data_IF_802780780802
#
_entry.id   IF_802780780802
#
_cell.length_a   1.000
_cell.length_b   1.000
_cell.length_c   1.000
_cell.angle_alpha   90.00
_cell.angle_beta   90.00
_cell.angle_gamma   90.00
#
_symmetry.space_group_name_H-M   'P 1'
#
loop_
_entity.id
_entity.type
_entity.pdbx_description
1 polymer ?
#
# COMPACT_ATOMS: atom_id res chain seq x y z
N UNK A 1 4.79 17.02 -20.19
CA UNK A 1 5.73 15.87 -19.94
C UNK A 1 4.58 15.07 -19.10
N UNK A 2 4.34 14.25 -19.53
CA UNK A 2 2.90 13.18 -18.89
C UNK A 2 3.40 12.49 -18.24
N UNK A 3 3.24 12.64 -16.89
CA UNK A 3 4.44 11.78 -15.51
C UNK A 3 3.50 10.82 -15.17
N UNK A 4 3.33 9.80 -16.17
CA UNK A 4 3.27 8.02 -16.21
C UNK A 4 3.56 7.62 -15.00
N UNK A 5 2.33 7.34 -13.94
CA UNK A 5 2.43 6.49 -12.82
C UNK A 5 3.09 5.20 -13.12
N UNK A 6 4.05 5.00 -12.11
CA UNK A 6 4.57 3.75 -12.21
C UNK A 6 3.94 2.81 -11.36
N UNK A 7 3.18 1.55 -11.72
CA UNK A 7 2.30 0.55 -11.51
C UNK A 7 3.33 -0.93 -11.51
N UNK A 8 4.93 -0.76 -12.09
CA UNK A 8 5.57 -1.78 -11.90
C UNK A 8 5.82 -1.78 -10.33
N UNK A 9 6.13 -3.12 -10.00
CA UNK A 9 6.48 -3.78 -8.43
C UNK A 9 8.13 -4.89 -8.94
N UNK A 10 8.85 -4.31 -8.43
CA UNK A 10 10.07 -4.99 -8.65
C UNK A 10 10.61 -5.76 -7.04
N UNK A 11 11.31 -6.66 -7.24
CA UNK A 11 11.80 -7.40 -6.33
C UNK A 11 13.41 -7.58 -6.68
N UNK A 12 13.92 -7.52 -5.36
CA UNK A 12 15.30 -7.62 -5.53
C UNK A 12 16.09 -8.86 -4.99
N UNK A 13 16.82 -9.43 -5.49
CA UNK A 13 17.29 -11.00 -5.09
C UNK A 13 18.43 -10.88 -4.62
N UNK A 14 18.75 -10.42 -3.56
CA UNK A 14 20.84 -10.72 -3.27
C UNK A 14 21.80 -11.46 -3.73
N UNK A 15 20.64 -13.04 -3.83
CA UNK A 15 21.98 -13.78 -3.96
C UNK A 15 22.49 -13.61 -5.73
N UNK A 16 21.97 -13.33 -6.61
CA UNK A 16 22.33 -13.34 -7.85
C UNK A 16 22.09 -11.56 -8.55
N UNK A 17 22.27 -10.76 -7.46
CA UNK A 17 22.17 -9.35 -7.42
C UNK A 17 21.15 -8.56 -8.71
N UNK A 18 19.96 -9.45 -8.89
CA UNK A 18 19.34 -8.84 -10.24
C UNK A 18 17.50 -8.57 -9.88
N UNK A 19 17.23 -7.61 -10.13
CA UNK A 19 15.81 -7.61 -9.92
C UNK A 19 14.60 -8.02 -10.77
N UNK A 20 13.56 -8.34 -10.16
CA UNK A 20 12.88 -9.33 -10.99
C UNK A 20 11.55 -8.63 -10.99
N UNK A 21 10.37 -8.92 -11.90
CA UNK A 21 9.46 -8.25 -12.30
C UNK A 21 8.37 -8.79 -11.36
N UNK A 22 7.35 -8.38 -10.82
CA UNK A 22 6.39 -8.75 -9.76
C UNK A 22 5.12 -8.67 -10.30
N UNK A 23 3.62 -8.82 -9.97
CA UNK A 23 2.66 -8.41 -10.58
C UNK A 23 2.69 -6.89 -10.35
N UNK A 24 1.84 -5.82 -11.05
CA UNK A 24 1.98 -4.79 -11.54
C UNK A 24 0.95 -4.47 -10.21
N UNK A 25 0.75 -3.10 -9.36
CA UNK A 25 0.20 -2.87 -8.80
C UNK A 25 -1.77 -2.93 -9.74
N UNK A 26 -2.87 -2.65 -8.66
CA UNK A 26 -3.78 -3.03 -9.77
C UNK A 26 -4.63 -1.89 -9.73
N UNK A 27 -3.85 -0.45 -10.26
CA UNK A 27 -4.38 0.51 -9.77
C UNK A 27 -3.37 1.70 -10.57
N UNK A 28 -3.74 2.88 -11.16
CA UNK A 28 -2.48 4.08 -11.55
C UNK A 28 -3.14 5.59 -10.51
N UNK A 29 -1.74 5.90 -11.21
CA UNK A 29 -1.90 7.28 -10.29
C UNK A 29 -1.98 7.92 -8.97
N UNK A 30 -1.70 6.56 -8.27
CA UNK A 30 -1.58 6.56 -6.60
C UNK A 30 -0.31 6.59 -5.89
N UNK A 31 -0.72 8.04 -5.05
CA UNK A 31 0.56 7.90 -4.37
C UNK A 31 0.56 8.20 -3.15
N UNK A 32 1.62 8.39 -2.33
CA UNK A 32 1.21 8.67 -0.67
C UNK A 32 0.53 7.83 0.45
N UNK A 33 0.65 6.01 -0.67
CA UNK A 33 0.33 5.01 0.05
C UNK A 33 1.37 4.40 0.69
N UNK A 34 0.71 3.38 1.86
CA UNK A 34 1.37 2.58 3.08
C UNK A 34 1.92 1.67 2.45
N UNK A 35 2.68 0.76 2.70
CA UNK A 35 3.17 -0.49 2.44
C UNK A 35 3.60 -1.26 3.75
N UNK A 36 3.15 -2.69 4.12
CA UNK A 36 4.03 -3.47 5.25
C UNK A 36 4.23 -5.07 5.11
N UNK A 37 4.61 -5.60 4.98
CA UNK A 37 5.19 -6.99 5.30
C UNK A 37 4.22 -7.88 6.16
N UNK A 38 3.15 -8.57 6.16
CA UNK A 38 2.89 -9.55 7.19
C UNK A 38 2.86 -10.76 7.33
N UNK A 39 3.26 -11.79 7.47
CA UNK A 39 3.16 -13.07 7.52
C UNK A 39 3.89 -13.19 5.71
N UNK A 40 3.35 -14.10 4.95
CA UNK A 40 4.28 -14.03 3.87
C UNK A 40 3.91 -13.08 2.78
N UNK A 41 2.78 -12.16 3.01
CA UNK A 41 1.76 -11.17 1.97
C UNK A 41 2.42 -10.07 2.38
N UNK A 42 2.36 -9.09 1.44
CA UNK A 42 2.84 -7.50 1.23
C UNK A 42 1.21 -6.66 1.37
N UNK A 43 0.95 -5.62 2.48
CA UNK A 43 -0.08 -5.18 2.48
C UNK A 43 0.17 -4.05 2.09
N UNK A 44 -0.45 -3.43 0.71
CA UNK A 44 -0.94 -1.66 0.55
C UNK A 44 -2.27 -0.94 1.55
N UNK A 45 -1.99 -0.04 1.55
CA UNK A 45 -3.17 0.56 2.53
C UNK A 45 -3.46 1.59 1.93
N UNK A 46 -4.31 2.62 1.39
CA UNK A 46 -4.62 4.36 1.24
C UNK A 46 -3.90 4.35 0.34
N UNK A 47 -3.32 6.04 0.30
CA UNK A 47 -2.60 7.07 -0.72
C UNK A 47 -3.91 7.76 -1.29
N UNK A 48 -3.18 8.65 -2.51
CA UNK A 48 -4.44 9.64 -3.02
C UNK A 48 -4.00 9.30 -4.65
N UNK A 49 -5.28 8.60 -5.08
CA UNK A 49 -5.40 8.45 -6.61
C UNK A 49 -6.12 9.50 -7.52
N UNK A 50 -5.70 9.59 -8.37
CA UNK A 50 -6.02 11.14 -8.94
C UNK A 50 -6.56 12.35 -8.13
N UNK A 51 -5.95 12.61 -6.77
CA UNK A 51 -6.42 13.69 -6.23
C UNK A 51 -7.23 13.55 -5.01
N UNK A 52 -7.51 11.90 -5.43
CA UNK A 52 -8.91 11.74 -3.75
C UNK A 52 -8.12 10.57 -3.43
N UNK A 53 -8.13 10.77 -2.07
CA UNK A 53 -7.64 9.99 -0.67
C UNK A 53 -8.30 8.91 -0.80
N UNK A 54 -8.00 7.75 -0.39
CA UNK A 54 -8.79 6.11 -0.91
C UNK A 54 -8.54 5.56 0.51
N UNK A 55 -9.40 4.77 1.26
CA UNK A 55 -9.61 3.77 2.24
C UNK A 55 -9.40 2.26 1.97
N UNK A 56 -9.06 1.67 0.73
CA UNK A 56 -8.52 0.56 0.31
C UNK A 56 -7.04 -0.72 0.65
N UNK A 57 -7.51 -1.46 1.31
CA UNK A 57 -6.03 -2.57 1.39
C UNK A 57 -6.56 -3.24 0.64
N UNK A 58 -4.64 -3.25 -0.07
CA UNK A 58 -4.43 -4.73 -0.97
C UNK A 58 -3.76 -5.50 -0.62
N UNK A 59 -3.53 -6.80 -1.14
CA UNK A 59 -3.03 -7.69 -0.46
C UNK A 59 -2.14 -8.28 -1.75
N UNK A 60 -1.02 -8.10 -1.72
CA UNK A 60 -0.10 -9.01 -2.84
C UNK A 60 0.37 -10.49 -2.03
N UNK A 61 -0.29 -11.33 -2.46
CA UNK A 61 -0.17 -12.92 -2.53
C UNK A 61 1.32 -12.90 -3.11
N UNK A 62 2.45 -13.41 -2.20
CA UNK A 62 3.97 -13.38 -2.96
C UNK A 62 4.13 -14.72 -3.35
N UNK A 63 3.14 -16.25 -2.65
CA UNK A 63 2.91 -17.18 -3.54
C UNK A 63 2.21 -17.29 -5.16
N UNK A 64 1.31 -16.36 -5.19
CA UNK A 64 0.36 -16.50 -6.31
C UNK A 64 0.76 -15.50 -7.43
N UNK A 65 1.96 -14.49 -7.14
CA UNK A 65 1.92 -13.48 -7.49
C UNK A 65 0.97 -12.59 -8.19
N UNK A 66 0.41 -12.24 -7.19
CA UNK A 66 -1.42 -11.33 -7.64
C UNK A 66 -1.59 -10.85 -6.21
N UNK A 67 -2.45 -9.52 -6.83
CA UNK A 67 -2.63 -8.54 -5.83
C UNK A 67 -4.46 -8.42 -5.95
N UNK A 68 -4.77 -8.67 -4.64
CA UNK A 68 -6.17 -8.80 -3.80
C UNK A 68 -6.62 -7.52 -2.92
N UNK A 69 -8.10 -7.50 -3.65
CA UNK A 69 -8.25 -6.39 -2.23
C UNK A 69 -9.05 -7.05 -1.21
N UNK A 70 -8.65 -6.96 -0.23
CA UNK A 70 -9.13 -7.43 1.19
C UNK A 70 -9.80 -6.96 1.65
N UNK A 71 -9.88 -5.32 2.01
CA UNK A 71 -10.49 -4.25 3.03
C UNK A 71 -10.58 -2.87 2.85
N UNK A 72 -11.54 -2.02 3.42
CA UNK A 72 -11.24 -0.55 3.57
C UNK A 72 -10.71 -0.13 5.02
N UNK A 73 -10.18 1.16 5.41
CA UNK A 73 -10.06 1.19 6.38
C UNK A 73 -11.21 2.62 6.90
N UNK A 74 -11.31 2.78 8.01
CA UNK A 74 -12.69 3.43 7.88
C UNK A 74 -12.46 4.89 7.67
N UNK A 75 -11.32 5.32 7.45
CA UNK A 75 -11.09 6.54 7.26
C UNK A 75 -10.20 6.64 5.70
N UNK A 76 -10.65 7.18 4.52
CA UNK A 76 -9.70 7.40 3.42
C UNK A 76 -8.34 7.91 4.01
N UNK A 77 -7.23 7.64 3.74
CA UNK A 77 -5.60 8.29 4.32
C UNK A 77 -4.67 8.45 3.45
N UNK A 78 -3.66 9.26 3.32
CA UNK A 78 -2.69 9.32 2.72
C UNK A 78 -1.08 9.83 3.78
N UNK A 79 -0.46 9.50 3.09
CA UNK A 79 1.14 9.86 3.90
C UNK A 79 0.96 9.30 5.78
N UNK A 80 0.40 8.32 5.46
CA UNK A 80 0.63 7.69 7.16
C UNK A 80 1.58 6.38 7.47
N UNK A 81 2.03 6.13 8.04
CA UNK A 81 2.50 4.92 8.72
C UNK A 81 1.85 3.88 8.80
N UNK A 82 2.39 2.10 8.31
CA UNK A 82 1.54 1.44 8.61
C UNK A 82 2.86 0.57 9.56
N UNK A 83 2.61 -0.47 10.17
CA UNK A 83 3.39 -1.60 11.03
C UNK A 83 2.38 -2.94 11.30
N UNK A 84 3.04 -3.54 11.68
CA UNK A 84 2.28 -4.57 11.94
C UNK A 84 3.36 -5.14 13.62
N UNK A 85 2.07 -5.67 14.60
CA UNK A 85 2.12 -5.33 15.89
C UNK A 85 0.94 -6.67 16.25
N UNK A 86 1.36 -7.61 17.03
CA UNK A 86 0.71 -8.82 17.67
C UNK A 86 -0.45 -9.00 16.48
N UNK A 87 0.11 -9.71 15.35
CA UNK A 87 -0.60 -10.41 13.93
C UNK A 87 -1.71 -9.35 13.52
N UNK A 88 -1.89 -7.94 14.23
CA UNK A 88 -2.61 -7.05 13.41
C UNK A 88 -1.76 -5.68 12.48
N UNK A 89 -2.16 -5.34 11.81
CA UNK A 89 -1.66 -4.77 10.58
C UNK A 89 -2.77 -2.95 11.71
N UNK A 90 -1.56 -2.33 11.69
CA UNK A 90 -2.01 -0.36 12.39
C UNK A 90 -1.88 0.69 11.07
N UNK A 91 -2.34 0.91 11.16
CA UNK A 91 -2.60 2.62 10.18
C UNK A 91 -2.22 3.80 11.37
N UNK A 92 -1.56 4.69 11.13
CA UNK A 92 -1.22 5.54 12.28
C UNK A 92 -0.95 7.14 11.55
N UNK A 93 -1.61 7.75 11.75
CA UNK A 93 -1.54 9.30 11.45
C UNK A 93 -1.99 9.41 9.84
N UNK A 94 -1.61 10.27 9.35
CA UNK A 94 -1.49 10.11 7.90
C UNK A 94 -2.47 12.09 7.90
N UNK A 95 -3.00 11.69 6.76
CA UNK A 95 -3.92 13.34 5.69
C UNK A 95 -5.23 12.24 5.78
N UNK A 96 -6.36 13.01 6.01
CA UNK A 96 -7.89 12.26 5.46
C UNK A 96 -8.22 13.66 5.32
N UNK A 97 -9.62 13.12 4.83
CA UNK A 97 -10.49 14.31 3.88
C UNK A 97 -10.86 15.38 4.88
N UNK A 98 -10.92 15.75 6.07
CA UNK A 98 -10.92 17.02 7.16
C UNK A 98 -10.12 17.10 7.93
N UNK A 99 -8.78 17.05 7.00
CA UNK A 99 -7.21 17.63 7.43
C UNK A 99 -6.20 16.23 8.59
N UNK A 100 -5.57 16.51 9.09
CA UNK A 100 -4.67 15.74 10.25
C UNK A 100 -5.42 14.53 10.85
N UNK A 101 -5.48 13.43 10.53
CA UNK A 101 -5.73 12.25 11.31
C UNK A 101 -4.80 12.09 12.68
N UNK A 102 -5.34 12.19 13.99
CA UNK A 102 -4.87 11.96 15.25
C UNK A 102 -5.01 10.81 15.73
N UNK A 103 -5.94 9.68 14.81
CA UNK A 103 -6.09 8.43 15.27
C UNK A 103 -5.62 7.54 14.66
N UNK A 104 -5.33 6.29 14.99
CA UNK A 104 -5.14 5.04 14.80
C UNK A 104 -6.29 3.87 14.49
N UNK A 105 -6.03 3.15 13.58
CA UNK A 105 -7.21 2.30 13.09
C UNK A 105 -6.49 0.62 13.08
N UNK A 106 -6.98 -0.25 13.14
CA UNK A 106 -6.63 -1.45 13.37
C UNK A 106 -7.37 -2.33 12.44
#
# INVERSE_FOLDING_TARGET
MNQRSLTAVTCFNPQNSKWFPLASLPFYDREFFSVISAGDNIYLSGGTESGVMVADVWCYMSLLDNWNLMSRMTVPRCRHNSLVYDGKLYTIGGLGVSGNLDHVER
#
